data_IF_475258585987
#
_entry.id   IF_475258585987
#
_cell.length_a   1.000
_cell.length_b   1.000
_cell.length_c   1.000
_cell.angle_alpha   90.00
_cell.angle_beta   90.00
_cell.angle_gamma   90.00
#
_symmetry.space_group_name_H-M   'P 1'
#
loop_
_entity.id
_entity.type
_entity.pdbx_description
1 polymer ?
#
# COMPACT_ATOMS: atom_id res chain seq x y z
N UNK A 1 3.64 10.79 17.09
CA UNK A 1 3.22 9.57 16.44
C UNK A 1 4.04 10.12 15.21
N UNK A 2 5.40 8.92 14.80
CA UNK A 2 6.53 9.53 13.88
C UNK A 2 5.48 8.63 12.28
N UNK A 3 5.01 9.58 11.60
CA UNK A 3 4.53 8.96 9.99
C UNK A 3 5.40 8.06 9.62
N UNK A 4 5.61 6.79 9.04
CA UNK A 4 6.52 6.25 8.47
C UNK A 4 5.98 6.59 7.00
N UNK A 5 7.28 6.50 6.47
CA UNK A 5 6.95 6.87 4.74
C UNK A 5 7.55 6.56 4.26
N UNK A 6 6.87 6.00 3.12
CA UNK A 6 7.44 4.17 1.92
C UNK A 6 7.40 5.06 0.73
N UNK A 7 8.24 5.32 -0.21
CA UNK A 7 8.38 6.00 -1.51
C UNK A 7 8.20 4.84 -2.57
N UNK A 8 7.24 4.93 -3.52
CA UNK A 8 7.25 4.13 -4.75
C UNK A 8 7.60 4.92 -5.65
N UNK A 9 8.32 4.52 -7.63
CA UNK A 9 8.85 4.99 -8.00
C UNK A 9 7.54 5.36 -9.31
N UNK A 10 6.64 4.77 -8.81
CA UNK A 10 5.27 4.96 -9.94
C UNK A 10 4.43 5.92 -9.25
N UNK A 11 3.37 6.34 -9.74
CA UNK A 11 2.17 7.48 -9.54
C UNK A 11 1.02 6.26 -9.06
N UNK A 12 1.27 4.89 -9.24
CA UNK A 12 0.38 4.13 -9.40
C UNK A 12 0.73 2.45 -8.68
N UNK A 13 0.13 1.79 -8.13
CA UNK A 13 0.33 0.87 -7.44
C UNK A 13 -0.25 0.02 -8.72
N UNK A 14 0.38 -1.68 -8.51
CA UNK A 14 0.26 -2.38 -9.94
C UNK A 14 0.85 -3.73 -9.03
N UNK A 15 -0.15 -4.76 -9.47
CA UNK A 15 0.57 -6.40 -9.25
C UNK A 15 2.33 -6.35 -9.84
N UNK A 16 2.97 -6.88 -8.98
CA UNK A 16 4.19 -6.98 -8.79
C UNK A 16 5.02 -6.05 -7.98
N UNK A 17 4.31 -4.71 -7.90
CA UNK A 17 5.18 -3.67 -7.17
C UNK A 17 5.38 -4.34 -5.68
N UNK A 18 7.09 -3.95 -5.76
CA UNK A 18 7.34 -4.24 -4.47
C UNK A 18 7.62 -2.96 -3.12
N UNK A 19 7.09 -2.65 -2.46
CA UNK A 19 6.55 -1.26 -1.28
C UNK A 19 8.10 -2.14 -0.43
N UNK A 20 8.55 -1.04 0.52
CA UNK A 20 9.24 -1.15 1.18
C UNK A 20 9.52 -0.37 2.57
N UNK A 21 8.75 -1.05 3.58
CA UNK A 21 7.92 -0.38 4.74
C UNK A 21 8.73 -0.63 5.82
N UNK A 22 8.40 -0.34 6.95
CA UNK A 22 8.56 -0.44 8.07
C UNK A 22 8.12 -1.94 8.91
N UNK A 23 8.85 -2.61 9.37
CA UNK A 23 8.69 -3.54 9.50
C UNK A 23 7.62 -3.95 10.46
N UNK A 24 7.38 -2.92 11.42
CA UNK A 24 6.62 -2.90 12.89
C UNK A 24 5.71 -2.04 12.85
N UNK A 25 5.09 -1.53 11.73
CA UNK A 25 4.40 -0.40 10.89
C UNK A 25 3.90 -1.16 10.34
N UNK A 26 2.00 -1.04 11.18
CA UNK A 26 0.66 -1.69 10.38
C UNK A 26 0.26 -0.51 9.47
N UNK A 27 0.42 0.47 9.49
CA UNK A 27 0.07 1.84 8.86
C UNK A 27 1.01 2.55 8.70
N UNK A 28 1.51 3.22 7.71
CA UNK A 28 2.68 4.24 6.93
C UNK A 28 2.01 4.75 5.82
N UNK A 29 2.72 6.08 5.47
CA UNK A 29 2.42 6.83 3.79
C UNK A 29 3.25 5.93 2.84
N UNK A 30 2.10 6.25 2.17
CA UNK A 30 2.82 5.73 0.57
C UNK A 30 3.18 6.98 0.06
N UNK A 31 4.17 7.83 -0.50
CA UNK A 31 4.23 8.46 -1.41
C UNK A 31 4.78 7.95 -2.50
N UNK A 32 4.42 8.77 -3.49
CA UNK A 32 4.28 8.22 -5.11
C UNK A 32 5.02 9.26 -5.78
N UNK A 33 5.91 8.76 -6.67
CA UNK A 33 6.42 9.35 -7.44
C UNK A 33 5.76 10.83 -8.31
N UNK A 34 4.83 11.06 -8.20
CA UNK A 34 4.43 12.13 -8.61
C UNK A 34 3.84 13.29 -7.28
N UNK A 35 4.63 12.91 -6.15
CA UNK A 35 4.07 13.63 -4.62
C UNK A 35 2.90 13.54 -4.50
N UNK A 36 2.36 12.76 -4.75
CA UNK A 36 0.85 12.26 -4.02
C UNK A 36 1.29 11.35 -2.97
N UNK A 37 0.48 11.64 -2.11
CA UNK A 37 0.62 10.77 -1.37
C UNK A 37 -0.94 9.64 -0.79
N UNK A 38 -0.94 8.59 -0.34
CA UNK A 38 -1.90 7.65 0.64
C UNK A 38 -1.19 7.34 1.20
N UNK A 39 -2.77 7.38 2.46
CA UNK A 39 -2.45 6.00 3.88
C UNK A 39 -2.37 4.84 3.00
N UNK A 40 -1.89 3.67 3.55
CA UNK A 40 -0.97 2.23 3.60
C UNK A 40 -1.77 2.13 5.01
N UNK A 41 -2.28 0.54 4.63
CA UNK A 41 -2.85 -0.32 6.04
C UNK A 41 -2.44 -2.06 5.62
N UNK A 42 -1.63 -2.63 6.39
CA UNK A 42 -1.24 -3.62 6.30
C UNK A 42 -2.26 -4.76 7.43
N UNK A 43 -2.92 -5.38 6.41
CA UNK A 43 -4.35 -6.17 7.03
C UNK A 43 -4.16 -6.93 7.08
N UNK A 44 -4.71 -8.41 7.82
CA UNK A 44 -4.92 -9.69 7.69
C UNK A 44 -6.71 -9.82 7.24
N UNK A 45 -6.80 -10.34 5.82
CA UNK A 45 -7.88 -11.06 5.75
C UNK A 45 -8.46 -12.00 6.37
N UNK A 46 -9.82 -12.50 5.72
CA UNK A 46 -10.88 -13.07 7.22
C UNK A 46 -10.07 -14.36 7.31
N UNK A 47 -9.15 -14.93 6.04
CA UNK A 47 -8.28 -16.47 6.27
C UNK A 47 -7.07 -16.20 6.75
N UNK A 48 -6.58 -14.77 7.45
CA UNK A 48 -5.53 -13.93 8.05
C UNK A 48 -4.33 -14.07 6.72
N UNK A 49 -5.18 -14.02 5.42
CA UNK A 49 -4.00 -13.33 4.78
C UNK A 49 -3.22 -12.25 4.44
N UNK A 50 -2.23 -12.01 4.61
CA UNK A 50 -1.71 -10.29 4.50
C UNK A 50 -2.32 -9.61 2.95
N UNK A 51 -2.86 -9.03 3.35
CA UNK A 51 -3.85 -7.68 2.55
C UNK A 51 -3.20 -6.32 2.61
N UNK A 52 -2.83 -5.30 1.70
CA UNK A 52 -2.68 -3.68 1.83
C UNK A 52 -3.77 -2.88 1.61
N UNK A 53 -4.29 -2.44 2.07
CA UNK A 53 -5.27 -1.58 1.57
C UNK A 53 -4.49 -0.31 1.66
N UNK A 54 -4.92 0.58 0.53
CA UNK A 54 -4.23 1.82 0.27
C UNK A 54 -5.43 3.00 0.15
N UNK A 55 -5.65 3.80 0.72
CA UNK A 55 -6.65 4.89 0.73
C UNK A 55 -6.32 5.35 -0.86
N UNK A 56 -7.77 6.35 -1.08
CA UNK A 56 -8.08 7.39 -2.15
C UNK A 56 -7.05 8.23 -2.15
N UNK A 57 -6.52 8.60 -3.12
CA UNK A 57 -5.51 9.33 -3.77
C UNK A 57 -5.85 10.32 -4.86
N UNK A 58 -5.72 11.68 -5.33
CA UNK A 58 -5.46 11.94 -6.10
C UNK A 58 -3.82 12.26 -7.01
N UNK A 59 -3.55 11.74 -8.19
CA UNK A 59 -2.51 12.19 -9.17
C UNK A 59 -2.28 13.36 -9.22
N UNK A 60 -0.79 14.05 -8.94
CA UNK A 60 -0.31 15.23 -9.90
C UNK A 60 -1.46 16.19 -10.78
N UNK A 61 -2.08 15.09 -11.93
CA UNK A 61 -2.48 15.09 -13.05
C UNK A 61 -4.39 15.37 -12.88
N UNK A 62 -4.56 15.33 -11.64
CA UNK A 62 -5.88 15.21 -11.20
C UNK A 62 -6.43 14.22 -11.35
N UNK A 63 -6.28 12.78 -11.42
CA UNK A 63 -6.59 11.58 -11.66
C UNK A 63 -7.19 11.48 -9.99
N UNK A 64 -8.84 10.73 -10.55
CA UNK A 64 -8.86 10.50 -8.54
C UNK A 64 -8.93 8.69 -9.15
N UNK A 65 -7.71 8.28 -7.78
CA UNK A 65 -7.67 6.78 -7.40
C UNK A 65 -8.57 6.38 -6.10
N UNK A 66 -9.52 5.69 -6.37
CA UNK A 66 -10.15 5.44 -5.20
C UNK A 66 -9.41 4.43 -4.47
N UNK A 67 -9.95 4.42 -3.43
CA UNK A 67 -9.19 3.25 -2.54
C UNK A 67 -9.43 1.58 -2.74
N UNK A 68 -8.20 1.21 -2.75
CA UNK A 68 -8.01 -0.28 -3.08
C UNK A 68 -7.23 -1.27 -1.91
N UNK A 69 -7.78 -2.29 -1.97
CA UNK A 69 -6.98 -3.50 -1.43
C UNK A 69 -6.33 -4.57 -2.21
N UNK A 70 -5.15 -4.76 -1.87
CA UNK A 70 -4.02 -5.29 -2.71
C UNK A 70 -3.81 -6.66 -2.23
N UNK A 71 -4.01 -7.83 -2.24
CA UNK A 71 -3.27 -8.94 -2.13
C UNK A 71 -1.76 -8.86 -2.07
N UNK A 72 -1.30 -9.29 -0.52
CA UNK A 72 0.31 -9.62 -0.53
C UNK A 72 0.71 -10.87 -1.19
N UNK A 73 1.38 -11.19 -2.05
CA UNK A 73 1.65 -12.08 -2.87
C UNK A 73 3.12 -12.56 -2.03
N UNK A 74 3.80 -11.84 -1.46
CA UNK A 74 5.26 -11.78 -0.73
C UNK A 74 5.52 -11.00 0.56
N UNK A 75 6.04 -11.67 1.48
CA UNK A 75 6.97 -10.45 2.62
C UNK A 75 8.34 -10.89 3.03
N UNK A 76 8.76 -10.09 2.64
CA UNK A 76 10.26 -10.47 2.96
C UNK A 76 11.17 -9.86 4.62
N UNK A 77 11.00 -9.96 5.32
CA UNK A 77 11.59 -9.26 6.69
C UNK A 77 13.07 -8.72 6.14
N UNK A 78 13.58 -7.96 6.47
CA UNK A 78 15.29 -7.07 6.26
C UNK A 78 15.54 -6.36 7.26
N UNK A 79 15.54 -6.87 8.69
CA UNK A 79 15.92 -6.21 9.97
C UNK A 79 14.51 -5.50 9.83
N UNK A 80 14.69 -4.21 10.36
CA UNK A 80 13.38 -3.31 10.73
C UNK A 80 12.59 -2.70 9.41
N UNK A 81 12.57 -2.92 7.89
CA UNK A 81 12.28 -3.11 6.74
C UNK A 81 11.25 -4.17 6.27
N UNK A 82 10.15 -3.98 5.54
CA UNK A 82 9.18 -5.57 5.44
C UNK A 82 9.30 -5.12 3.60
N UNK A 83 9.64 -5.99 2.66
CA UNK A 83 9.37 -6.00 1.80
C UNK A 83 8.00 -6.71 1.11
N UNK A 84 6.79 -5.88 0.88
CA UNK A 84 5.75 -6.26 0.29
C UNK A 84 5.81 -6.47 -1.14
N UNK A 85 5.59 -7.91 -1.69
CA UNK A 85 5.30 -7.74 -2.87
C UNK A 85 3.42 -7.68 -3.49
N UNK A 86 3.07 -6.62 -4.08
CA UNK A 86 1.82 -6.53 -4.57
C UNK A 86 1.45 -7.72 -5.38
N UNK A 87 -0.05 -8.31 -5.27
CA UNK A 87 -0.51 -9.15 -6.38
C UNK A 87 -1.78 -8.26 -6.53
N UNK A 88 -2.64 -9.04 -7.52
CA UNK A 88 -3.61 -8.33 -7.90
C UNK A 88 -4.55 -7.72 -6.68
N UNK A 89 -5.70 -6.14 -7.40
CA UNK A 89 -6.16 -5.54 -6.52
C UNK A 89 -7.14 -6.34 -5.98
N UNK A 90 -8.12 -6.00 -5.38
CA UNK A 90 -9.04 -6.72 -4.84
C UNK A 90 -10.38 -5.03 -5.12
N UNK A 91 -11.54 -5.54 -5.59
CA UNK A 91 -12.75 -4.44 -5.47
C UNK A 91 -12.49 -4.19 -3.70
N UNK A 92 -12.71 -2.85 -3.47
CA UNK A 92 -12.56 -2.24 -2.40
C UNK A 92 -14.39 -2.79 -1.73
N UNK A 93 -14.37 -3.36 -0.62
CA UNK A 93 -15.78 -2.77 0.00
C UNK A 93 -15.97 -2.13 -0.69
N UNK A 94 -17.50 -2.06 -0.96
CA UNK A 94 -17.58 -0.20 -0.96
C UNK A 94 -18.12 -0.19 0.40
N UNK A 95 -17.66 1.06 0.90
CA UNK A 95 -18.33 1.74 1.75
C UNK A 95 -19.20 2.61 1.79
N UNK A 96 -20.28 1.42 2.40
CA UNK A 96 -21.74 1.79 2.75
C UNK A 96 -22.28 1.16 1.37
#
# INVERSE_FOLDING_TARGET
MSEYVTEVSSSHLYPGLVLDAPAHAEDFLVLFADDSESRAQLLGDASGRPVLRVGGYMTARGTVVDERVWTVRETERLGDRLRIRLGRSLPSPLTD
#
